data_IF_204204533022
#
_entry.id   IF_204204533022
#
_cell.length_a   1.000
_cell.length_b   1.000
_cell.length_c   1.000
_cell.angle_alpha   90.00
_cell.angle_beta   90.00
_cell.angle_gamma   90.00
#
_symmetry.space_group_name_H-M   'P 1'
#
loop_
_entity.id
_entity.type
_entity.pdbx_description
1 polymer ?
#
# COMPACT_ATOMS: atom_id res chain seq x y z
N UNK A 1 17.15 16.34 23.52
CA UNK A 1 16.90 15.36 22.77
C UNK A 1 15.24 15.22 22.92
N UNK A 2 14.48 15.53 23.56
CA UNK A 2 13.08 15.20 23.54
C UNK A 2 12.74 16.27 22.88
N UNK A 3 12.75 17.31 22.59
CA UNK A 3 12.48 18.87 21.66
C UNK A 3 12.60 18.00 19.98
N UNK A 4 13.58 17.20 19.69
CA UNK A 4 13.53 17.01 18.31
C UNK A 4 12.62 16.08 17.71
N UNK A 5 12.54 14.57 19.06
CA UNK A 5 11.78 13.54 19.34
C UNK A 5 10.23 14.34 18.83
N UNK A 6 10.07 15.38 19.63
CA UNK A 6 8.59 15.77 19.72
C UNK A 6 8.36 16.75 18.03
N UNK A 7 9.09 17.17 17.93
CA UNK A 7 8.98 17.83 16.18
C UNK A 7 8.47 16.41 15.48
N UNK A 8 9.33 15.43 15.41
CA UNK A 8 9.37 14.52 14.26
C UNK A 8 7.97 13.49 14.25
N UNK A 9 7.94 13.63 15.72
CA UNK A 9 6.42 12.89 15.68
C UNK A 9 5.27 13.86 15.47
N UNK A 10 4.79 14.96 15.52
CA UNK A 10 4.25 16.39 15.28
C UNK A 10 4.55 16.03 13.86
N UNK A 11 5.83 16.31 13.15
CA UNK A 11 5.66 15.71 11.45
C UNK A 11 5.18 14.60 10.46
N UNK A 12 5.57 13.20 11.45
CA UNK A 12 5.01 12.35 11.07
C UNK A 12 3.70 11.75 11.05
N UNK A 13 3.19 12.47 12.39
CA UNK A 13 1.59 12.68 12.34
C UNK A 13 0.77 13.62 11.56
N UNK A 14 1.04 14.43 11.34
CA UNK A 14 0.58 15.62 10.51
C UNK A 14 0.28 14.29 8.72
N UNK A 15 1.97 14.44 8.50
CA UNK A 15 1.89 13.53 7.11
C UNK A 15 1.04 12.56 6.79
N UNK A 16 0.92 11.58 8.23
CA UNK A 16 0.21 10.87 7.98
C UNK A 16 -1.41 11.11 8.20
N UNK A 17 -1.87 11.68 8.49
CA UNK A 17 -3.39 12.26 8.54
C UNK A 17 -3.54 12.84 6.67
N UNK A 18 -2.58 13.79 6.81
CA UNK A 18 -2.50 14.26 5.21
C UNK A 18 -2.44 12.96 4.17
N UNK A 19 -2.02 12.20 4.19
CA UNK A 19 -1.83 11.26 3.37
C UNK A 19 -3.05 9.92 3.27
N UNK A 20 -3.76 9.56 4.61
CA UNK A 20 -4.78 8.54 4.34
C UNK A 20 -6.13 9.34 4.08
N UNK A 21 -6.00 10.69 4.68
CA UNK A 21 -7.18 11.96 4.12
C UNK A 21 -7.37 11.99 2.40
N UNK A 22 -6.17 11.82 1.89
CA UNK A 22 -5.96 11.98 0.45
C UNK A 22 -6.41 10.71 -0.30
N UNK A 23 -5.95 10.06 0.12
CA UNK A 23 -6.12 8.27 -0.22
C UNK A 23 -7.65 8.05 -0.02
N UNK A 24 -8.34 8.10 1.10
CA UNK A 24 -9.65 7.94 1.28
C UNK A 24 -10.65 8.28 0.26
N UNK A 25 -10.00 10.20 -0.27
CA UNK A 25 -11.42 10.58 -1.15
C UNK A 25 -10.89 10.58 -2.25
N UNK A 26 -9.89 10.02 -2.91
CA UNK A 26 -9.56 9.57 -4.12
C UNK A 26 -9.84 8.39 -4.28
N UNK A 27 -10.09 7.39 -3.21
CA UNK A 27 -10.62 6.15 -3.46
C UNK A 27 -12.45 6.62 -3.64
N UNK A 28 -12.72 7.80 -3.18
CA UNK A 28 -14.08 8.06 -3.25
C UNK A 28 -14.61 8.40 -4.46
N UNK A 29 -13.80 9.38 -5.00
CA UNK A 29 -14.33 9.92 -6.35
C UNK A 29 -13.96 8.91 -7.31
N UNK A 30 -13.02 7.53 -7.29
CA UNK A 30 -12.54 6.47 -8.27
C UNK A 30 -14.04 5.60 -8.03
N UNK A 31 -15.15 5.94 -7.02
CA UNK A 31 -16.01 4.99 -6.70
C UNK A 31 -16.07 3.56 -6.09
N UNK A 32 -14.54 4.10 -5.66
CA UNK A 32 -13.94 2.56 -4.61
C UNK A 32 -14.31 2.84 -3.14
N UNK A 33 -14.92 4.05 -2.61
CA UNK A 33 -15.14 4.37 -1.40
C UNK A 33 -16.01 4.97 -1.23
N UNK A 34 -17.06 5.34 0.04
CA UNK A 34 -18.61 5.54 0.05
C UNK A 34 -18.30 7.67 -0.12
N UNK A 35 -19.11 7.68 -0.97
CA UNK A 35 -19.26 9.07 -1.74
C UNK A 35 -19.08 10.06 -0.83
N UNK A 36 -19.73 10.00 0.49
CA UNK A 36 -19.13 10.75 1.55
C UNK A 36 -18.07 11.28 1.90
N UNK A 37 -17.21 10.17 1.56
CA UNK A 37 -15.33 10.82 2.12
C UNK A 37 -14.43 11.05 0.94
N UNK A 38 -15.34 11.42 -0.49
CA UNK A 38 -14.67 12.09 -1.79
C UNK A 38 -15.36 13.48 -1.21
N UNK A 39 -16.44 14.07 -0.22
CA UNK A 39 -16.45 15.27 -0.30
C UNK A 39 -15.23 16.40 0.53
N UNK A 40 -14.64 17.47 -0.84
CA UNK A 40 -13.87 18.46 -0.99
C UNK A 40 -14.26 19.63 -0.50
N UNK A 41 -13.71 20.52 0.65
CA UNK A 41 -14.40 21.98 0.66
C UNK A 41 -13.65 22.81 -0.73
N UNK A 42 -14.15 24.18 0.05
CA UNK A 42 -13.39 25.18 -1.44
C UNK A 42 -12.22 25.40 -1.50
N UNK A 43 -11.10 25.03 0.15
CA UNK A 43 -9.66 25.33 -0.09
C UNK A 43 -9.08 23.67 -0.33
N UNK A 44 -9.98 22.94 -1.19
CA UNK A 44 -9.30 21.56 -1.42
C UNK A 44 -9.00 20.50 -0.63
N UNK A 45 -9.72 20.41 0.86
CA UNK A 45 -9.54 19.59 1.56
C UNK A 45 -11.00 18.86 1.70
N UNK A 46 -9.91 17.22 1.80
CA UNK A 46 -11.62 16.31 2.28
C UNK A 46 -11.69 16.08 3.52
N UNK A 47 -12.50 17.25 3.97
CA UNK A 47 -12.91 17.08 5.29
C UNK A 47 -13.54 15.99 6.14
N UNK A 48 -14.38 15.24 5.20
CA UNK A 48 -14.86 14.23 5.81
C UNK A 48 -13.79 12.99 5.91
N UNK A 49 -13.24 12.86 5.26
CA UNK A 49 -11.37 11.58 5.40
C UNK A 49 -10.75 12.12 6.11
N UNK A 50 -10.49 13.93 6.27
CA UNK A 50 -9.86 14.28 7.96
C UNK A 50 -10.72 13.56 8.69
N UNK A 51 -11.69 13.96 8.99
CA UNK A 51 -11.98 13.68 10.18
C UNK A 51 -12.26 12.36 10.49
N UNK A 52 -12.08 11.37 9.42
CA UNK A 52 -12.42 9.63 9.94
C UNK A 52 -10.97 9.10 10.54
N UNK A 53 -10.18 10.12 9.64
CA UNK A 53 -8.71 10.03 9.67
C UNK A 53 -7.94 10.26 11.12
N UNK A 54 -8.77 10.99 11.84
CA UNK A 54 -8.36 11.88 13.17
C UNK A 54 -9.51 10.94 14.12
N UNK A 55 -10.53 10.28 14.10
CA UNK A 55 -10.96 10.15 14.67
C UNK A 55 -10.59 8.28 15.32
N UNK A 56 -10.12 7.84 13.59
CA UNK A 56 -9.62 6.43 14.28
C UNK A 56 -7.77 7.22 15.06
N UNK A 57 -7.33 8.17 14.87
CA UNK A 57 -6.25 8.35 15.74
C UNK A 57 -6.44 8.81 17.24
N UNK A 58 -8.22 8.94 17.56
CA UNK A 58 -8.19 8.64 18.99
C UNK A 58 -8.24 7.66 20.02
N UNK A 59 -8.24 6.19 18.76
CA UNK A 59 -7.74 5.06 19.33
C UNK A 59 -6.33 4.90 19.84
N UNK A 60 -5.25 6.02 19.90
CA UNK A 60 -4.11 6.43 20.72
C UNK A 60 -4.34 6.36 21.96
N UNK A 61 -5.48 7.20 22.18
CA UNK A 61 -5.48 7.49 23.65
C UNK A 61 -5.88 6.19 24.69
N UNK A 62 -5.84 5.13 24.18
CA UNK A 62 -5.93 4.03 25.05
C UNK A 62 -4.29 3.47 25.57
N UNK A 63 -3.64 4.19 24.84
CA UNK A 63 -2.04 4.00 25.52
C UNK A 63 -1.82 4.67 26.87
N UNK A 64 -2.31 5.34 27.46
CA UNK A 64 -2.99 6.01 28.72
C UNK A 64 -4.03 5.12 29.48
N UNK A 65 -3.91 3.49 29.15
CA UNK A 65 -4.69 2.86 30.24
C UNK A 65 -3.68 1.93 30.72
N UNK A 66 -3.80 1.20 31.92
CA UNK A 66 -2.85 -0.01 32.31
C UNK A 66 -2.43 -0.63 31.36
N UNK A 67 -3.00 -1.04 30.10
CA UNK A 67 -2.80 -1.97 28.90
C UNK A 67 -1.85 -1.28 28.03
N UNK A 68 -0.75 -0.25 28.00
CA UNK A 68 -0.34 0.90 27.48
C UNK A 68 0.56 -0.07 26.49
N UNK A 69 1.32 -1.25 26.97
CA UNK A 69 2.10 -2.04 26.11
C UNK A 69 2.12 -3.06 24.83
N UNK A 70 0.54 -3.73 25.47
CA UNK A 70 -0.10 -4.28 24.60
C UNK A 70 -0.73 -3.14 23.34
N UNK A 71 -1.46 -2.12 23.77
CA UNK A 71 -1.74 -1.10 22.74
C UNK A 71 -0.56 -0.54 22.20
N UNK A 72 0.16 -0.65 22.52
CA UNK A 72 1.35 -0.60 21.43
C UNK A 72 1.38 -0.96 20.32
N UNK A 73 1.49 -2.51 20.96
CA UNK A 73 2.15 -3.86 20.39
C UNK A 73 0.73 -3.86 19.26
N UNK A 74 -0.23 -4.16 19.53
CA UNK A 74 -1.28 -4.30 18.18
C UNK A 74 -1.14 -2.85 17.49
N UNK A 75 -0.94 -2.14 17.75
CA UNK A 75 -1.34 -1.10 16.69
C UNK A 75 0.44 -1.19 15.36
N UNK A 76 1.28 -1.49 16.14
CA UNK A 76 2.61 -1.55 15.30
C UNK A 76 2.48 -2.88 14.86
N UNK A 77 2.08 -3.80 14.97
CA UNK A 77 1.81 -5.33 14.66
C UNK A 77 0.67 -4.69 13.49
N UNK A 78 -0.57 -3.91 13.48
CA UNK A 78 -1.81 -3.73 12.46
C UNK A 78 -1.13 -2.63 11.22
N UNK A 79 0.25 -1.71 11.47
CA UNK A 79 1.10 -1.20 10.46
C UNK A 79 1.54 -1.82 9.70
N UNK A 80 2.17 -2.80 10.56
CA UNK A 80 3.62 -3.55 9.81
C UNK A 80 2.92 -4.38 9.00
N UNK A 81 1.95 -4.50 9.53
CA UNK A 81 1.03 -6.30 8.50
C UNK A 81 0.55 -5.94 7.21
N UNK A 82 -0.27 -4.12 7.88
CA UNK A 82 -1.29 -3.69 6.82
C UNK A 82 0.03 -3.02 5.48
N UNK A 83 1.17 -2.64 5.99
CA UNK A 83 2.24 -2.43 4.96
C UNK A 83 2.58 -3.43 3.95
N UNK A 84 2.85 -4.61 4.52
CA UNK A 84 3.22 -5.99 3.61
C UNK A 84 2.23 -6.13 2.86
N UNK A 85 1.01 -6.16 3.50
CA UNK A 85 -0.39 -6.15 2.30
C UNK A 85 -0.45 -5.60 0.99
N UNK A 86 -0.21 -4.50 1.63
CA UNK A 86 -0.25 -2.86 0.88
C UNK A 86 0.64 -3.84 -0.90
N UNK A 87 2.00 -3.56 -0.01
CA UNK A 87 3.10 -4.12 -1.01
C UNK A 87 2.76 -5.65 -2.21
N UNK A 88 2.48 -6.07 -1.17
CA UNK A 88 2.44 -7.57 -1.96
C UNK A 88 0.74 -7.18 -3.07
N UNK A 89 0.06 -6.56 -2.55
CA UNK A 89 -1.25 -6.45 -3.60
C UNK A 89 -0.58 -5.21 -4.72
N UNK A 90 0.37 -4.30 -4.57
CA UNK A 90 1.12 -3.32 -5.63
C UNK A 90 1.84 -4.50 -6.31
N UNK A 91 3.00 -5.25 -6.11
CA UNK A 91 3.48 -6.32 -6.55
C UNK A 91 2.71 -7.13 -7.44
N UNK A 92 1.32 -7.71 -7.38
CA UNK A 92 0.34 -8.52 -7.72
C UNK A 92 -0.27 -7.78 -8.92
N UNK A 93 -0.38 -6.35 -8.63
CA UNK A 93 -1.43 -5.73 -9.44
C UNK A 93 0.03 -5.45 -10.40
N UNK A 94 0.77 -5.11 -10.29
CA UNK A 94 2.25 -4.71 -11.21
C UNK A 94 2.36 -5.91 -12.44
N UNK A 95 2.10 -7.68 -11.75
CA UNK A 95 2.66 -8.53 -12.31
C UNK A 95 1.15 -9.19 -13.53
N UNK A 96 -0.15 -8.61 -13.20
CA UNK A 96 -0.89 -8.59 -13.41
C UNK A 96 -1.42 -7.60 -15.01
N UNK A 97 -0.90 -6.31 -14.55
CA UNK A 97 -0.94 -5.07 -15.83
C UNK A 97 -0.06 -5.89 -16.74
N UNK A 98 1.56 -6.27 -16.27
CA UNK A 98 2.54 -6.61 -17.45
C UNK A 98 1.56 -7.71 -18.34
N UNK A 99 1.27 -8.64 -17.12
CA UNK A 99 0.33 -9.51 -18.30
C UNK A 99 -0.48 -9.69 -19.52
N UNK A 100 -1.97 -8.55 -18.46
CA UNK A 100 -2.94 -7.45 -19.26
C UNK A 100 -2.12 -7.13 -20.82
N UNK A 101 -1.63 -6.61 -20.17
CA UNK A 101 -0.62 -5.82 -21.38
C UNK A 101 -0.35 -6.30 -22.71
N UNK A 102 0.23 -7.80 -22.40
CA UNK A 102 1.33 -8.47 -23.37
C UNK A 102 0.04 -9.28 -24.05
N UNK A 103 -0.69 -9.50 -23.46
CA UNK A 103 -1.88 -10.27 -24.00
C UNK A 103 -2.47 -9.42 -25.04
N UNK A 104 -3.21 -8.00 -24.24
CA UNK A 104 -3.53 -7.21 -25.64
C UNK A 104 -2.65 -7.14 -27.23
N UNK A 105 -1.50 -7.37 -26.96
CA UNK A 105 -0.63 -6.68 -27.73
C UNK A 105 -0.05 -5.66 -27.81
N UNK A 106 0.02 -4.89 -26.55
CA UNK A 106 0.51 -3.73 -26.51
C UNK A 106 2.74 -3.71 -26.19
N UNK A 107 3.02 -2.67 -27.12
CA UNK A 107 4.69 -2.68 -27.15
C UNK A 107 4.61 -1.84 -25.70
N UNK A 108 5.77 -2.50 -24.77
CA UNK A 108 6.68 -1.93 -23.85
C UNK A 108 6.48 -0.10 -23.69
N UNK A 109 7.04 0.14 -25.18
CA UNK A 109 7.32 1.56 -25.62
C UNK A 109 5.93 2.27 -25.89
N UNK A 110 4.99 1.56 -25.43
CA UNK A 110 4.07 2.70 -25.19
C UNK A 110 3.58 3.28 -23.63
N UNK A 111 4.38 2.65 -22.97
CA UNK A 111 4.27 2.91 -21.01
C UNK A 111 5.81 4.34 -21.36
N UNK A 112 4.86 5.18 -20.20
CA UNK A 112 5.48 6.01 -20.01
C UNK A 112 6.82 5.61 -19.40
N UNK A 113 7.00 4.76 -18.31
CA UNK A 113 7.59 4.58 -17.47
C UNK A 113 7.61 2.83 -17.47
N UNK A 114 8.98 2.53 -17.16
CA UNK A 114 8.77 0.59 -17.27
C UNK A 114 9.96 0.64 -16.09
N UNK A 115 9.68 -0.16 -15.00
CA UNK A 115 10.38 -0.30 -14.10
C UNK A 115 11.68 -0.95 -14.57
N UNK A 116 12.76 -0.87 -13.94
CA UNK A 116 14.01 -1.10 -14.32
C UNK A 116 14.57 -2.81 -14.12
N UNK A 117 14.25 -3.49 -12.83
CA UNK A 117 13.86 -4.63 -12.62
C UNK A 117 12.69 -5.52 -13.12
N UNK A 118 12.44 -4.77 -14.08
CA UNK A 118 10.99 -5.06 -15.04
C UNK A 118 10.02 -6.36 -13.26
N UNK A 119 9.45 -7.59 -14.49
CA UNK A 119 8.37 -8.12 -14.15
C UNK A 119 9.25 -9.03 -12.61
N UNK A 120 10.40 -9.60 -12.86
CA UNK A 120 10.85 -10.21 -12.35
C UNK A 120 11.27 -9.80 -10.67
N UNK A 121 11.40 -8.47 -10.66
CA UNK A 121 11.93 -7.56 -9.68
C UNK A 121 10.25 -7.45 -8.76
N UNK A 122 9.21 -7.78 -9.54
CA UNK A 122 7.64 -8.02 -8.85
C UNK A 122 8.10 -8.71 -8.19
N UNK A 123 7.93 -10.21 -9.04
CA UNK A 123 7.70 -11.45 -8.63
C UNK A 123 8.64 -11.75 -7.59
N UNK A 124 9.81 -11.45 -7.38
CA UNK A 124 11.36 -11.47 -6.34
C UNK A 124 10.17 -10.34 -5.04
N UNK A 125 9.95 -9.39 -5.34
CA UNK A 125 9.25 -8.65 -3.67
C UNK A 125 7.80 -9.08 -3.20
N UNK A 126 6.74 -9.72 -4.27
CA UNK A 126 5.83 -10.97 -3.97
C UNK A 126 6.14 -12.04 -2.94
N UNK A 127 7.20 -12.42 -3.60
CA UNK A 127 6.99 -13.85 -2.92
C UNK A 127 8.04 -13.49 -1.52
N UNK A 128 8.73 -12.47 -1.76
CA UNK A 128 9.29 -11.81 -0.52
C UNK A 128 8.14 -11.74 0.60
N UNK A 129 7.19 -10.73 -0.14
CA UNK A 129 5.77 -10.31 0.74
C UNK A 129 5.38 -11.72 1.78
N UNK A 130 4.98 -12.83 0.31
CA UNK A 130 4.67 -13.94 0.98
C UNK A 130 5.61 -14.68 1.96
N UNK A 131 6.77 -14.94 1.99
CA UNK A 131 7.60 -15.34 2.98
C UNK A 131 6.87 -14.71 4.15
N UNK A 132 7.46 -13.42 4.49
CA UNK A 132 7.01 -12.39 5.78
C UNK A 132 5.99 -12.51 6.04
N UNK A 133 4.84 -12.50 5.34
CA UNK A 133 3.72 -12.98 6.27
C UNK A 133 3.05 -14.28 6.72
N UNK A 134 4.07 -15.79 6.06
CA UNK A 134 4.42 -16.77 6.50
C UNK A 134 4.79 -16.96 7.63
N UNK A 135 6.38 -16.32 7.96
CA UNK A 135 7.26 -16.02 8.89
C UNK A 135 6.11 -15.28 10.14
N UNK A 136 5.48 -14.50 9.54
CA UNK A 136 5.22 -13.75 10.91
C UNK A 136 3.38 -14.35 11.10
N UNK A 137 3.40 -15.29 10.46
CA UNK A 137 2.42 -16.34 11.04
C UNK A 137 2.41 -17.31 12.05
N UNK A 138 4.03 -17.56 11.40
CA UNK A 138 4.75 -18.74 12.66
C UNK A 138 4.71 -18.12 13.72
N UNK A 139 5.27 -16.97 13.75
CA UNK A 139 6.20 -16.25 15.09
C UNK A 139 4.82 -15.74 15.96
N UNK A 140 3.64 -15.87 15.24
CA UNK A 140 2.62 -15.78 16.12
C UNK A 140 1.61 -16.45 16.65
N UNK A 141 1.77 -18.11 15.51
CA UNK A 141 1.20 -19.59 16.48
C UNK A 141 1.74 -19.77 17.15
N UNK A 142 3.40 -20.02 16.81
CA UNK A 142 4.08 -20.52 17.82
C UNK A 142 5.55 -19.58 17.82
N UNK A 143 5.35 -18.75 19.23
CA UNK A 143 6.06 -17.75 20.10
C UNK A 143 7.40 -18.49 20.80
N UNK A 144 8.34 -17.98 20.39
CA UNK A 144 9.55 -18.28 21.43
C UNK A 144 9.28 -18.88 22.82
N UNK A 145 8.12 -18.46 23.76
CA UNK A 145 7.14 -19.07 25.04
C UNK A 145 6.46 -19.87 24.77
N UNK A 146 6.16 -20.67 23.68
CA UNK A 146 5.14 -21.86 22.95
C UNK A 146 4.97 -22.93 24.24
N UNK A 147 5.98 -22.99 24.81
CA UNK A 147 5.93 -24.35 25.89
C UNK A 147 5.67 -24.14 27.31
N UNK A 148 5.81 -22.77 27.61
CA UNK A 148 5.45 -21.98 29.30
C UNK A 148 3.86 -21.19 29.19
N UNK A 149 3.35 -21.16 28.16
CA UNK A 149 2.07 -20.65 27.80
C UNK A 149 0.71 -21.32 27.82
N UNK A 150 -0.20 -21.11 28.46
CA UNK A 150 -1.66 -21.67 28.33
C UNK A 150 -2.48 -21.39 27.66
N UNK A 151 -3.06 -22.02 26.93
CA UNK A 151 -3.90 -22.18 25.59
C UNK A 151 -4.67 -20.51 25.66
N UNK A 152 -5.31 -19.77 26.22
CA UNK A 152 -5.58 -19.05 26.20
C UNK A 152 -4.63 -17.72 25.87
N UNK A 153 -3.37 -17.57 26.32
CA UNK A 153 -2.25 -16.79 25.73
C UNK A 153 -1.96 -16.78 24.73
N UNK A 154 -1.95 -17.99 23.91
CA UNK A 154 -1.57 -18.44 22.98
C UNK A 154 -2.26 -17.93 21.81
N UNK A 155 -3.73 -18.21 22.17
CA UNK A 155 -4.97 -17.56 20.90
C UNK A 155 -4.70 -15.98 21.04
N UNK A 156 -4.44 -15.41 22.20
CA UNK A 156 -4.55 -13.86 22.84
C UNK A 156 -3.18 -13.49 21.82
N UNK A 157 -2.34 -13.69 21.41
CA UNK A 157 -0.95 -13.30 21.31
C UNK A 157 -0.93 -13.59 19.84
N UNK A 158 -1.19 -14.75 19.34
CA UNK A 158 -1.74 -15.15 17.78
C UNK A 158 -2.61 -13.93 17.32
N UNK A 159 -3.66 -13.76 17.89
CA UNK A 159 -4.97 -12.58 17.38
C UNK A 159 -3.72 -10.92 17.69
N UNK A 160 -3.25 -10.65 18.46
CA UNK A 160 -2.56 -9.60 18.87
C UNK A 160 -1.63 -9.28 17.32
N UNK A 161 -0.72 -9.94 17.27
CA UNK A 161 0.43 -10.17 16.16
C UNK A 161 -0.28 -10.23 15.06
N UNK A 162 -0.96 -10.64 14.52
CA UNK A 162 -2.28 -11.20 13.34
C UNK A 162 -2.88 -10.80 13.06
N UNK A 163 -3.38 -9.44 14.02
CA UNK A 163 -4.72 -8.68 13.34
C UNK A 163 -4.78 -8.18 12.60
N UNK A 164 -3.95 -7.58 11.75
CA UNK A 164 -4.22 -7.27 10.51
C UNK A 164 -4.94 -7.86 9.35
N UNK A 165 -4.65 -8.59 9.27
CA UNK A 165 -5.09 -10.12 8.61
C UNK A 165 -6.74 -10.13 8.27
N UNK A 166 -7.46 -10.42 9.47
CA UNK A 166 -8.76 -10.33 9.91
C UNK A 166 -9.16 -9.44 8.98
N UNK A 167 -8.66 -8.12 9.79
CA UNK A 167 -9.28 -6.53 9.36
C UNK A 167 -9.39 -6.62 7.92
N UNK A 168 -7.79 -6.58 7.25
CA UNK A 168 -8.28 -6.68 5.84
C UNK A 168 -8.80 -7.75 4.99
N UNK A 169 -9.04 -8.86 5.65
CA UNK A 169 -10.32 -9.65 5.01
C UNK A 169 -11.69 -9.36 5.04
N UNK A 170 -12.04 -8.60 6.58
CA UNK A 170 -12.86 -7.78 6.24
C UNK A 170 -13.54 -7.12 5.58
N UNK A 171 -12.17 -6.07 5.72
CA UNK A 171 -12.47 -4.70 4.84
C UNK A 171 -12.60 -5.17 3.44
N UNK A 172 -11.65 -6.54 2.30
CA UNK A 172 -11.99 -6.84 1.30
C UNK A 172 -13.09 -7.22 0.87
N UNK A 173 -14.03 -8.08 1.47
CA UNK A 173 -14.64 -8.85 1.43
C UNK A 173 -16.01 -8.08 1.43
N UNK A 174 -15.92 -7.00 2.79
CA UNK A 174 -17.16 -5.88 2.49
C UNK A 174 -16.92 -4.86 1.76
N UNK A 175 -15.72 -4.35 0.93
CA UNK A 175 -15.95 -3.99 -0.24
C UNK A 175 -16.24 -4.91 -1.54
N UNK A 176 -16.32 -6.10 -1.41
CA UNK A 176 -16.33 -6.67 -2.50
C UNK A 176 -17.82 -7.18 -2.92
N UNK A 177 -18.14 -7.36 -1.33
CA UNK A 177 -19.83 -6.97 -1.30
C UNK A 177 -20.36 -6.04 -1.54
N UNK A 178 -20.32 -5.29 -1.26
CA UNK A 178 -20.83 -3.97 -1.57
C UNK A 178 -21.14 -2.96 -2.98
N UNK A 179 -19.60 -3.48 -3.14
CA UNK A 179 -19.17 -2.73 -4.53
C UNK A 179 -19.24 -3.92 -5.70
N UNK A 180 -19.77 -5.14 -5.41
CA UNK A 180 -19.66 -6.60 -6.07
C UNK A 180 -19.06 -6.66 -7.11
N UNK A 181 -17.87 -6.26 -6.86
CA UNK A 181 -16.39 -5.94 -7.99
C UNK A 181 -16.25 -7.39 -8.89
N UNK A 182 -16.19 -7.40 -10.16
CA UNK A 182 -15.90 -8.82 -10.51
C UNK A 182 -14.14 -8.51 -10.70
N UNK A 183 -13.23 -9.92 -10.19
CA UNK A 183 -12.38 -10.68 -10.82
C UNK A 183 -11.97 -10.34 -12.02
N UNK A 184 -11.48 -9.42 -12.81
CA UNK A 184 -10.91 -9.50 -14.33
C UNK A 184 -10.40 -10.23 -14.53
N UNK A 185 -10.39 -10.43 -15.41
CA UNK A 185 -9.15 -11.82 -16.46
C UNK A 185 -8.14 -10.52 -16.97
N UNK A 186 -7.14 -11.23 -17.37
CA UNK A 186 -6.04 -10.48 -17.98
C UNK A 186 -6.15 -9.59 -19.38
N UNK A 187 -7.22 -10.34 -19.84
CA UNK A 187 -7.76 -9.77 -21.64
C UNK A 187 -8.83 -8.99 -21.61
N UNK A 188 -9.73 -8.84 -20.75
CA UNK A 188 -10.65 -8.29 -20.46
C UNK A 188 -10.28 -6.78 -18.87
N UNK A 189 -9.34 -6.48 -18.52
CA UNK A 189 -8.84 -5.79 -17.84
C UNK A 189 -8.98 -4.22 -18.96
N UNK A 190 -9.57 -3.18 -18.68
CA UNK A 190 -9.54 -2.17 -19.29
C UNK A 190 -7.80 -1.51 -19.00
N UNK A 191 -7.52 -1.05 -20.10
CA UNK A 191 -5.92 -0.45 -20.17
C UNK A 191 -6.16 0.70 -20.51
N UNK A 192 -7.35 1.10 -21.45
CA UNK A 192 -7.03 2.43 -22.00
C UNK A 192 -7.74 3.73 -21.48
N UNK A 193 -8.80 3.64 -20.63
CA UNK A 193 -9.60 4.84 -19.66
C UNK A 193 -8.81 5.57 -19.51
N UNK A 194 -8.85 6.70 -18.88
CA UNK A 194 -8.09 7.58 -17.87
C UNK A 194 -6.48 7.57 -18.49
N UNK A 195 -5.86 7.05 -19.45
CA UNK A 195 -4.32 7.50 -20.34
C UNK A 195 -4.51 9.15 -20.40
N UNK A 196 -3.47 9.71 -20.03
CA UNK A 196 -3.66 10.89 -20.49
C UNK A 196 -3.05 10.69 -21.56
N UNK A 197 -3.59 11.34 -22.26
CA UNK A 197 -2.87 11.89 -23.76
C UNK A 197 -1.87 12.64 -24.12
N UNK A 198 -1.08 13.00 -23.38
CA UNK A 198 0.67 13.88 -23.51
C UNK A 198 0.50 13.15 -24.87
N UNK A 199 1.65 13.73 -25.62
CA UNK A 199 2.36 13.47 -26.67
C UNK A 199 3.51 12.70 -26.10
N UNK A 200 3.45 11.79 -26.05
CA UNK A 200 4.11 10.35 -24.93
C UNK A 200 5.01 10.21 -25.97
N UNK A 201 4.52 9.50 -27.28
CA UNK A 201 5.50 9.68 -28.23
C UNK A 201 6.56 10.61 -28.52
N UNK A 202 6.34 11.55 -28.34
CA UNK A 202 7.21 12.29 -29.47
C UNK A 202 8.18 12.80 -27.87
N UNK A 203 8.03 13.24 -26.82
CA UNK A 203 8.58 12.59 -24.87
C UNK A 203 9.34 12.03 -25.43
N UNK A 204 9.05 10.42 -25.58
CA UNK A 204 10.01 9.05 -25.45
C UNK A 204 10.88 9.19 -26.16
N UNK A 205 10.59 9.67 -27.64
CA UNK A 205 11.61 9.91 -28.60
C UNK A 205 12.89 10.94 -28.23
N UNK A 206 12.09 12.00 -27.99
CA UNK A 206 13.27 13.00 -27.48
C UNK A 206 14.53 12.55 -25.93
N UNK A 207 13.56 11.70 -25.35
CA UNK A 207 14.57 11.63 -24.26
C UNK A 207 15.59 10.26 -25.11
N UNK A 208 14.67 9.43 -25.97
CA UNK A 208 15.73 8.28 -26.00
C UNK A 208 17.04 8.74 -26.93
N UNK A 209 16.92 9.99 -27.49
CA UNK A 209 17.67 10.60 -28.59
C UNK A 209 18.78 11.31 -27.57
N UNK A 210 17.93 12.13 -26.29
CA UNK A 210 19.06 12.58 -25.49
C UNK A 210 19.97 11.43 -24.45
N UNK A 211 19.42 10.26 -24.51
CA UNK A 211 20.12 9.23 -23.24
C UNK A 211 21.40 8.42 -24.50
N UNK A 212 20.80 9.10 -25.65
CA UNK A 212 21.62 8.37 -26.66
C UNK A 212 23.11 9.34 -27.08
N UNK A 213 23.01 10.06 -26.68
CA UNK A 213 24.69 11.11 -26.20
C UNK A 213 24.98 11.37 -24.90
N UNK A 214 24.37 10.21 -23.96
CA UNK A 214 24.94 10.37 -22.21
C UNK A 214 26.23 9.57 -22.57
N UNK A 215 27.60 10.42 -22.01
CA UNK A 215 28.29 9.01 -21.23
C UNK A 215 28.29 7.86 -20.61
N UNK A 216 28.87 6.83 -21.12
CA UNK A 216 28.97 5.92 -20.30
C UNK A 216 29.14 5.89 -18.15
N UNK A 217 28.91 6.57 -18.19
CA UNK A 217 29.47 7.37 -16.44
C UNK A 217 27.85 7.36 -16.36
N UNK A 218 27.28 8.65 -17.12
CA UNK A 218 26.08 9.08 -16.63
C UNK A 218 24.94 7.58 -16.95
N UNK A 219 25.12 7.15 -18.31
CA UNK A 219 24.33 6.06 -18.23
C UNK A 219 24.80 4.67 -17.14
N UNK A 220 26.09 4.30 -16.66
CA UNK A 220 25.84 3.65 -15.35
C UNK A 220 25.11 4.57 -14.40
N UNK A 221 25.41 5.71 -13.64
CA UNK A 221 24.53 6.74 -12.63
C UNK A 221 22.92 6.23 -12.96
N UNK A 222 22.41 6.45 -13.65
CA UNK A 222 21.19 6.43 -14.27
C UNK A 222 20.71 4.78 -14.44
N UNK A 223 21.48 4.00 -14.01
CA UNK A 223 20.69 2.46 -14.21
C UNK A 223 21.13 2.37 -12.34
N UNK A 224 21.88 2.32 -11.80
CA UNK A 224 21.67 2.87 -10.26
C UNK A 224 21.08 3.45 -9.48
N UNK A 225 21.08 4.80 -9.45
CA UNK A 225 20.19 5.72 -9.22
C UNK A 225 19.06 6.08 -9.75
#
# INVERSE_FOLDING_TARGET
MNAVILIAVLSVGNSSVFGSSRTLAALADQGQAPKILGYVDRKGRPVVAIALSSAIGFIAYAVNSDQQNVVLNWMLALSGLSSVFTWASICLAHIRFRRAWRIQGRSLDELAFVSQPGVVGSWIGFIFNCLVLAAQFWTGAWPVNYGEMTMGQQVRNFFLGYLAAPIVIVMFLGYKWTYKTKVWRCHEMDLKTGIRELNLAEMLKAERAERAEWPKWKRFYHVIC
#
